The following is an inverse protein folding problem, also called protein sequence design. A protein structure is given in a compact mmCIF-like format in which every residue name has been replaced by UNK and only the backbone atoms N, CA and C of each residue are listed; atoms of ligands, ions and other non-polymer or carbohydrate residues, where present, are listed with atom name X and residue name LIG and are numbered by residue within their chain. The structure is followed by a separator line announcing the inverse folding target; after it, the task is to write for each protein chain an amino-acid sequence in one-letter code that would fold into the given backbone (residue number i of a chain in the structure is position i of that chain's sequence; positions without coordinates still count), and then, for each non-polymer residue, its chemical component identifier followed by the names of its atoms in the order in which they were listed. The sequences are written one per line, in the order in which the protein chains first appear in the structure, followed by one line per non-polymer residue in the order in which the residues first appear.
data_IF_998315108203
#
_entry.id   IF_998315108203
#
_cell.length_a   1.000
_cell.length_b   1.000
_cell.length_c   1.000
_cell.angle_alpha   90.00
_cell.angle_beta   90.00
_cell.angle_gamma   90.00
#
_symmetry.space_group_name_H-M   'P 1'
#
loop_
_entity.id
_entity.type
_entity.pdbx_description
1 polymer ?
#
# COMPACT_ATOMS: atom_id res chain seq x y z
N UNK A 1 3.14 -5.81 67.35
CA UNK A 1 3.04 -5.46 66.16
C UNK A 1 4.31 -4.17 66.75
N UNK A 2 5.23 -4.04 65.82
CA UNK A 2 6.74 -3.28 65.43
C UNK A 2 7.47 -3.57 66.56
N UNK A 3 8.62 -4.44 65.70
CA UNK A 3 10.23 -4.46 66.23
C UNK A 3 10.73 -5.03 65.45
N UNK A 4 12.20 -4.80 64.93
CA UNK A 4 13.45 -3.94 65.40
C UNK A 4 13.99 -3.46 64.10
N UNK A 5 15.14 -2.76 64.06
CA UNK A 5 15.84 -1.96 63.14
C UNK A 5 17.54 -3.05 63.55
N UNK A 6 17.59 -2.97 62.10
CA UNK A 6 19.41 -3.56 62.63
C UNK A 6 20.29 -3.18 61.29
N UNK A 7 21.25 -2.07 61.29
CA UNK A 7 22.43 -1.81 60.93
C UNK A 7 23.17 -2.28 59.89
N UNK A 8 23.89 -0.80 59.07
CA UNK A 8 24.63 -0.61 58.23
C UNK A 8 25.80 -1.59 57.64
N UNK A 9 26.20 -1.72 56.57
CA UNK A 9 27.55 -1.47 55.69
C UNK A 9 27.77 -1.95 54.47
N UNK A 10 27.98 -1.47 53.60
CA UNK A 10 29.61 -1.43 52.77
C UNK A 10 29.26 -1.48 50.98
N UNK A 11 29.40 -0.15 50.39
CA UNK A 11 29.63 -0.22 48.88
C UNK A 11 30.94 -0.89 48.82
N UNK A 12 30.95 -1.60 47.39
CA UNK A 12 31.49 -0.56 46.17
C UNK A 12 30.92 -0.86 44.49
N UNK A 13 30.75 0.00 44.06
CA UNK A 13 30.15 0.19 42.61
C UNK A 13 31.16 -0.68 41.79
N UNK A 14 30.97 -1.31 40.64
CA UNK A 14 31.62 -1.47 39.45
C UNK A 14 31.04 -2.07 38.18
N UNK A 15 31.52 -1.86 36.51
CA UNK A 15 31.65 -1.03 36.25
C UNK A 15 30.75 -1.45 35.11
N UNK A 16 30.26 -1.20 34.48
CA UNK A 16 29.46 -1.03 32.73
C UNK A 16 30.66 -1.27 31.53
N UNK A 17 30.76 -2.68 31.40
CA UNK A 17 31.65 -2.98 30.65
C UNK A 17 30.38 -2.49 29.06
N UNK A 18 31.37 -1.63 28.54
CA UNK A 18 31.26 -1.54 26.80
C UNK A 18 31.50 -2.83 26.20
N UNK A 19 31.06 -2.92 25.21
CA UNK A 19 31.29 -4.30 24.12
C UNK A 19 30.96 -3.37 23.04
N UNK A 20 31.67 -2.62 22.15
CA UNK A 20 32.10 -3.04 20.91
C UNK A 20 31.24 -3.50 19.55
N UNK A 21 31.39 -2.56 18.67
CA UNK A 21 30.82 -2.19 17.83
C UNK A 21 31.14 -3.46 16.86
N UNK A 22 29.84 -4.35 16.42
CA UNK A 22 30.54 -5.32 14.87
C UNK A 22 29.84 -4.84 14.08
N UNK A 23 30.37 -5.27 13.23
CA UNK A 23 30.16 -4.65 11.23
C UNK A 23 29.27 -4.44 10.99
N UNK A 24 28.56 -3.33 10.32
CA UNK A 24 27.31 -3.05 9.66
C UNK A 24 27.12 -4.20 8.37
N UNK A 25 26.30 -5.60 8.18
CA UNK A 25 26.11 -6.54 6.83
C UNK A 25 25.34 -5.17 6.15
N UNK A 26 25.89 -4.52 5.57
CA UNK A 26 25.03 -3.23 4.47
C UNK A 26 24.65 -5.08 3.25
N UNK A 27 23.98 -5.64 3.63
CA UNK A 27 23.34 -6.25 2.16
C UNK A 27 23.02 -4.95 1.02
N UNK A 28 23.90 -5.03 0.34
CA UNK A 28 23.78 -3.95 -1.11
C UNK A 28 22.29 -5.12 -1.88
N UNK A 29 21.41 -4.25 -1.85
CA UNK A 29 20.35 -4.60 -2.81
C UNK A 29 20.16 -3.22 -3.47
N UNK A 30 21.74 -3.17 -4.39
CA UNK A 30 21.44 -2.21 -5.62
C UNK A 30 20.24 -2.13 -6.16
N UNK A 31 19.13 -1.06 -5.84
CA UNK A 31 18.01 -0.89 -6.79
C UNK A 31 17.73 0.44 -6.73
N UNK A 32 18.38 1.35 -7.66
CA UNK A 32 17.93 2.94 -8.20
C UNK A 32 17.80 3.75 -6.47
N UNK A 33 17.61 5.27 -6.70
CA UNK A 33 16.94 6.14 -5.84
C UNK A 33 15.35 5.67 -6.27
N UNK A 34 14.50 5.34 -5.66
CA UNK A 34 13.24 5.92 -5.53
C UNK A 34 13.15 7.04 -5.03
N UNK A 35 13.44 7.73 -5.62
CA UNK A 35 13.58 9.11 -5.68
C UNK A 35 11.67 9.45 -5.15
N UNK A 36 11.07 9.55 -3.80
CA UNK A 36 9.96 10.25 -3.79
C UNK A 36 9.30 11.23 -4.63
N UNK A 37 8.60 10.07 -5.06
CA UNK A 37 7.79 11.22 -5.98
C UNK A 37 6.49 11.73 -5.73
N UNK A 38 7.00 12.70 -4.76
CA UNK A 38 5.75 13.67 -4.30
C UNK A 38 4.89 14.18 -5.71
N UNK A 39 4.51 13.48 -6.78
CA UNK A 39 3.94 13.99 -7.54
C UNK A 39 2.47 13.79 -7.60
N UNK A 40 1.88 14.31 -8.00
CA UNK A 40 -0.02 13.85 -7.78
C UNK A 40 0.00 12.42 -9.21
N UNK A 41 0.87 11.99 -9.49
CA UNK A 41 0.31 10.94 -10.49
C UNK A 41 0.77 9.66 -9.68
N UNK A 42 -0.19 8.77 -10.14
CA UNK A 42 -0.61 7.48 -9.43
C UNK A 42 0.63 6.15 -9.76
N UNK A 43 1.43 6.20 -8.22
CA UNK A 43 2.80 4.99 -9.18
C UNK A 43 2.24 4.00 -9.89
N UNK A 44 3.43 3.35 -10.20
CA UNK A 44 3.25 2.02 -11.12
C UNK A 44 4.02 1.31 -10.75
N UNK A 45 3.38 -0.65 -10.62
CA UNK A 45 3.68 -1.60 -10.72
C UNK A 45 4.18 -2.14 -11.55
N UNK A 46 5.06 -3.26 -11.78
CA UNK A 46 4.92 -4.54 -12.40
C UNK A 46 3.80 -5.57 -12.66
N UNK A 47 3.27 -5.95 -13.66
CA UNK A 47 2.16 -6.89 -13.40
C UNK A 47 2.77 -8.24 -13.50
N UNK A 48 3.22 -8.74 -12.21
CA UNK A 48 3.78 -10.26 -12.38
C UNK A 48 5.05 -10.26 -13.22
N UNK A 49 5.01 -11.40 -14.34
CA UNK A 49 6.02 -11.36 -15.42
C UNK A 49 5.97 -11.14 -16.55
N UNK A 50 4.55 -10.29 -16.76
CA UNK A 50 4.44 -9.68 -18.13
C UNK A 50 4.68 -8.99 -18.78
N UNK A 51 5.93 -8.05 -18.17
CA UNK A 51 6.30 -6.83 -18.45
C UNK A 51 5.52 -5.81 -18.66
N UNK A 52 4.21 -5.87 -18.37
CA UNK A 52 3.11 -5.05 -18.56
C UNK A 52 3.27 -4.08 -16.95
N UNK A 53 3.60 -2.60 -16.87
CA UNK A 53 3.32 -1.65 -15.72
C UNK A 53 1.84 -1.52 -15.71
N UNK A 54 1.15 -1.23 -14.47
CA UNK A 54 -0.12 -1.32 -14.15
C UNK A 54 -0.22 0.33 -13.15
N UNK A 55 -1.43 0.99 -12.97
CA UNK A 55 -1.10 1.33 -11.66
C UNK A 55 -0.97 0.92 -10.14
N UNK A 56 -1.10 1.55 -9.04
CA UNK A 56 -0.54 0.57 -7.81
C UNK A 56 -1.90 0.50 -7.64
N UNK A 57 -2.77 1.70 -7.97
CA UNK A 57 -4.39 1.42 -7.29
C UNK A 57 -5.09 1.20 -8.72
N UNK A 58 -5.89 -0.04 -8.70
CA UNK A 58 -7.12 0.15 -9.18
C UNK A 58 -8.48 0.51 -9.17
N UNK A 59 -9.44 0.52 -10.21
CA UNK A 59 -10.68 0.28 -10.27
C UNK A 59 -11.92 -0.96 -10.39
N UNK A 60 -12.81 -1.34 -9.02
CA UNK A 60 -13.11 -2.24 -8.91
C UNK A 60 -14.75 -2.59 -9.14
N UNK A 61 -15.09 -2.93 -10.59
CA UNK A 61 -16.00 -2.82 -10.95
C UNK A 61 -17.36 -3.45 -10.59
N UNK A 62 -17.14 -4.08 -9.02
CA UNK A 62 -18.48 -4.76 -8.37
C UNK A 62 -19.35 -3.09 -7.62
N UNK A 63 -17.98 -2.47 -7.40
CA UNK A 63 -19.24 -0.85 -7.05
C UNK A 63 -19.85 -0.47 -7.76
N UNK A 64 -19.52 -0.98 -9.67
CA UNK A 64 -20.13 0.16 -10.41
C UNK A 64 -21.82 -0.33 -10.89
N UNK A 65 -21.74 -1.54 -10.32
CA UNK A 65 -23.23 -1.98 -10.76
C UNK A 65 -24.03 -1.69 -9.04
N UNK A 66 -23.83 -1.19 -8.50
CA UNK A 66 -24.62 -0.68 -7.17
C UNK A 66 -24.91 0.92 -7.33
N UNK A 67 -24.22 1.71 -8.48
CA UNK A 67 -24.29 3.06 -8.25
C UNK A 67 -25.91 3.22 -9.03
N UNK A 68 -26.70 4.29 -8.59
CA UNK A 68 -28.15 4.37 -9.13
C UNK A 68 -28.24 4.17 -10.95
N UNK A 69 -27.07 4.78 -11.43
CA UNK A 69 -27.19 5.56 -12.59
C UNK A 69 -25.88 5.21 -13.70
N UNK A 70 -26.46 4.45 -14.53
CA UNK A 70 -25.15 3.75 -15.76
C UNK A 70 -23.97 5.28 -15.67
N UNK A 71 -24.58 6.74 -15.96
CA UNK A 71 -24.06 7.76 -16.03
C UNK A 71 -22.54 8.21 -15.19
N UNK A 72 -23.40 7.64 -13.42
CA UNK A 72 -22.46 7.78 -12.51
C UNK A 72 -21.69 6.76 -12.63
N UNK A 73 -21.74 5.53 -13.31
CA UNK A 73 -20.92 4.93 -12.87
C UNK A 73 -19.96 5.01 -14.44
N UNK A 74 -20.33 5.65 -15.38
CA UNK A 74 -19.08 5.74 -16.93
C UNK A 74 -18.50 7.37 -16.39
N UNK A 75 -18.46 7.83 -15.47
CA UNK A 75 -18.41 9.30 -14.95
C UNK A 75 -16.94 8.35 -13.99
N UNK A 76 -17.65 7.80 -12.74
CA UNK A 76 -16.61 7.03 -11.96
C UNK A 76 -15.27 6.70 -12.79
N UNK A 77 -15.70 5.54 -13.92
CA UNK A 77 -14.37 5.17 -14.93
C UNK A 77 -13.45 6.55 -15.63
N UNK A 78 -14.34 7.02 -15.90
CA UNK A 78 -13.33 8.42 -16.71
C UNK A 78 -12.51 9.51 -15.90
N UNK A 79 -13.12 9.10 -14.41
CA UNK A 79 -12.51 10.00 -13.61
C UNK A 79 -11.07 9.48 -13.28
N UNK A 80 -11.53 7.77 -13.27
CA UNK A 80 -10.47 7.29 -12.55
C UNK A 80 -9.20 7.32 -13.53
N UNK A 81 -9.27 6.78 -14.86
CA UNK A 81 -8.83 7.24 -16.05
C UNK A 81 -7.87 8.20 -16.28
N UNK A 82 -8.99 9.71 -16.13
CA UNK A 82 -7.93 10.52 -15.91
C UNK A 82 -7.16 10.97 -15.27
N UNK A 83 -7.23 9.89 -14.33
CA UNK A 83 -6.25 10.26 -13.01
C UNK A 83 -5.49 9.13 -13.06
N UNK A 84 -5.23 8.48 -13.81
CA UNK A 84 -4.04 7.73 -14.39
C UNK A 84 -4.53 6.51 -13.54
N UNK A 85 -5.41 5.87 -13.25
CA UNK A 85 -6.18 4.57 -13.35
C UNK A 85 -5.90 3.92 -14.74
N UNK A 86 -5.35 2.82 -14.69
CA UNK A 86 -5.19 1.65 -15.86
C UNK A 86 -5.19 0.59 -15.77
N UNK A 87 -5.78 -0.31 -14.55
CA UNK A 87 -6.08 -1.21 -13.56
C UNK A 87 -7.42 -1.68 -13.24
N UNK A 88 -8.26 -2.08 -14.20
CA UNK A 88 -9.68 -2.38 -14.27
C UNK A 88 -10.01 -3.20 -13.54
N UNK A 89 -10.91 -3.88 -12.38
CA UNK A 89 -11.08 -5.46 -12.11
C UNK A 89 -12.41 -5.54 -12.38
N UNK A 90 -13.13 -6.61 -13.00
CA UNK A 90 -14.62 -6.55 -13.30
C UNK A 90 -14.63 -8.57 -13.19
N UNK A 91 -15.99 -8.85 -13.16
CA UNK A 91 -15.98 -10.34 -13.72
C UNK A 91 -17.65 -10.32 -13.53
N UNK A 92 -18.16 -11.21 -14.56
CA UNK A 92 -19.35 -11.75 -15.52
C UNK A 92 -20.89 -12.02 -14.72
N UNK A 93 -20.81 -12.26 -12.90
CA UNK A 93 -21.63 -12.31 -12.13
C UNK A 93 -21.67 -11.07 -11.69
N UNK A 94 -20.59 -10.14 -11.61
CA UNK A 94 -21.22 -8.55 -10.66
C UNK A 94 -22.49 -7.84 -11.49
N UNK A 95 -23.66 -8.07 -10.50
CA UNK A 95 -24.89 -7.17 -10.46
C UNK A 95 -25.28 -8.14 -12.04
N UNK A 96 -25.13 -9.29 -11.91
CA UNK A 96 -25.98 -10.28 -13.26
C UNK A 96 -25.71 -9.90 -14.64
N UNK A 97 -24.01 -9.30 -14.48
CA UNK A 97 -23.21 -8.86 -15.70
C UNK A 97 -23.45 -7.17 -16.00
N UNK A 98 -24.44 -6.82 -15.35
CA UNK A 98 -24.17 -4.97 -15.02
C UNK A 98 -23.21 -4.53 -15.08
N UNK A 99 -22.21 -4.73 -14.49
CA UNK A 99 -21.21 -3.88 -13.98
C UNK A 99 -19.74 -4.34 -15.04
N UNK A 100 -19.88 -5.04 -15.99
CA UNK A 100 -19.58 -5.46 -17.32
C UNK A 100 -19.68 -4.58 -17.89
N UNK A 101 -20.92 -4.41 -18.44
CA UNK A 101 -21.19 -4.03 -19.27
C UNK A 101 -21.69 -2.03 -19.02
N UNK A 102 -21.95 -1.84 -18.02
CA UNK A 102 -21.81 -0.84 -17.95
C UNK A 102 -19.70 0.23 -17.75
N UNK A 103 -18.96 -0.91 -17.77
CA UNK A 103 -17.67 -0.72 -17.78
C UNK A 103 -17.10 -0.76 -18.89
N UNK A 104 -17.68 -1.27 -20.14
CA UNK A 104 -17.70 -1.55 -21.41
C UNK A 104 -18.18 -0.21 -22.39
N UNK A 105 -19.05 0.35 -21.94
CA UNK A 105 -19.72 1.68 -22.58
C UNK A 105 -18.71 2.80 -22.45
N UNK A 106 -18.46 2.78 -20.70
CA UNK A 106 -17.17 3.60 -20.47
C UNK A 106 -16.02 3.38 -21.30
N UNK A 107 -15.16 2.43 -21.15
CA UNK A 107 -14.28 2.34 -22.25
C UNK A 107 -14.39 2.22 -23.99
N UNK A 108 -15.64 2.30 -24.55
CA UNK A 108 -15.73 2.80 -25.62
C UNK A 108 -15.45 3.52 -26.51
N UNK A 109 -15.40 5.17 -25.56
CA UNK A 109 -15.06 6.41 -25.85
C UNK A 109 -16.92 6.83 -26.71
#
# INVERSE_FOLDING_TARGET
MASAAAAVTGLPDTPSVTANNAPNEQTNHTNAPDSSTISGDIPRRPFGRTGVQVSALGLGGYSLGDVKMESEAIRIVHEAIDNGVTFMDNAWEYHNGRSEEWMGKALEG
#
